data_IF_902845154066
#
_entry.id   IF_902845154066
#
_cell.length_a   1.000
_cell.length_b   1.000
_cell.length_c   1.000
_cell.angle_alpha   90.00
_cell.angle_beta   90.00
_cell.angle_gamma   90.00
#
_symmetry.space_group_name_H-M   'P 1'
#
loop_
_entity.id
_entity.type
_entity.pdbx_description
1 polymer ?
#
# COMPACT_ATOMS: atom_id res chain seq x y z
N UNK A 1 -14.41 16.43 5.85
CA UNK A 1 -14.31 15.07 6.42
C UNK A 1 -13.49 14.07 5.57
N UNK A 2 -12.04 13.53 6.99
CA UNK A 2 -11.31 12.53 6.34
C UNK A 2 -11.23 11.57 6.75
N UNK A 3 -10.80 10.64 5.98
CA UNK A 3 -10.82 8.99 6.58
C UNK A 3 -9.97 8.39 7.38
N UNK A 4 -10.19 8.03 8.63
CA UNK A 4 -9.22 7.30 9.46
C UNK A 4 -9.03 5.66 9.27
N UNK A 5 -8.20 5.26 9.22
CA UNK A 5 -7.92 3.85 9.65
C UNK A 5 -7.39 3.67 10.91
N UNK A 6 -8.05 2.63 11.51
CA UNK A 6 -7.30 1.97 13.25
C UNK A 6 -6.50 1.35 13.11
N UNK A 7 -5.34 1.55 13.71
CA UNK A 7 -3.84 0.49 13.59
C UNK A 7 -4.01 -0.54 13.92
N UNK A 8 -4.98 -1.35 14.83
CA UNK A 8 -4.69 -2.21 15.63
C UNK A 8 -5.68 -3.03 14.95
N UNK A 9 -6.88 -2.65 14.63
CA UNK A 9 -8.22 -3.66 14.04
C UNK A 9 -8.19 -3.53 12.47
N UNK A 10 -7.76 -2.20 12.18
CA UNK A 10 -7.52 -2.48 10.38
C UNK A 10 -8.66 -1.25 10.32
N UNK A 11 -10.07 -0.55 10.85
CA UNK A 11 -11.46 -0.71 10.58
C UNK A 11 -11.27 1.06 9.81
N UNK A 12 -11.65 1.06 9.24
CA UNK A 12 -11.95 2.73 8.37
C UNK A 12 -13.20 3.54 8.76
N UNK A 13 -13.13 4.50 9.16
CA UNK A 13 -14.33 5.56 9.32
C UNK A 13 -14.22 6.58 9.19
N UNK A 14 -15.01 7.49 8.57
CA UNK A 14 -14.98 8.79 8.44
C UNK A 14 -15.26 9.95 9.68
N UNK A 15 -14.42 10.76 9.24
CA UNK A 15 -14.77 11.89 11.00
C UNK A 15 -14.57 13.33 10.17
N UNK A 16 -14.99 13.84 10.63
CA UNK A 16 -14.90 15.43 10.15
C UNK A 16 -13.82 16.59 11.30
N UNK A 17 -13.65 15.65 12.47
CA UNK A 17 -12.29 15.72 13.78
C UNK A 17 -10.81 14.67 13.53
N UNK A 18 -10.01 15.46 13.67
CA UNK A 18 -8.58 14.77 13.81
C UNK A 18 -8.74 14.02 14.93
N UNK A 19 -8.49 12.48 14.60
CA UNK A 19 -8.41 11.59 15.28
C UNK A 19 -7.25 11.14 16.18
N UNK A 20 -7.02 11.30 17.42
CA UNK A 20 -5.32 10.80 18.06
C UNK A 20 -5.84 9.17 18.64
N UNK A 21 -4.56 9.13 18.97
CA UNK A 21 -4.38 7.40 19.51
C UNK A 21 -4.30 6.44 18.40
N UNK A 22 -4.90 5.46 18.23
CA UNK A 22 -4.70 4.39 17.47
C UNK A 22 -5.25 4.52 16.02
N UNK A 23 -4.93 5.66 15.44
CA UNK A 23 -6.07 6.35 14.48
C UNK A 23 -4.91 6.78 13.75
N UNK A 24 -5.43 6.54 12.16
CA UNK A 24 -4.08 7.43 11.08
C UNK A 24 -5.06 7.78 10.29
N UNK A 25 -4.57 8.87 9.96
CA UNK A 25 -5.62 9.48 8.64
C UNK A 25 -5.02 9.14 7.12
N UNK A 26 -6.11 8.23 6.73
CA UNK A 26 -6.29 7.86 5.34
C UNK A 26 -5.90 8.71 4.81
N UNK A 27 -4.80 9.34 4.37
CA UNK A 27 -4.23 10.59 3.04
C UNK A 27 -4.51 9.46 2.22
N UNK A 28 -5.15 10.19 0.77
CA UNK A 28 -5.12 8.80 -0.34
C UNK A 28 -3.68 9.23 -1.19
N UNK A 29 -2.37 9.98 -0.21
CA UNK A 29 -0.92 9.65 -0.43
C UNK A 29 -1.56 8.06 0.51
N UNK A 30 -1.44 7.30 -0.61
CA UNK A 30 -1.08 5.98 -0.81
C UNK A 30 0.27 6.39 -2.00
N UNK A 31 1.84 6.51 -1.25
CA UNK A 31 3.09 6.47 -1.41
C UNK A 31 2.78 5.29 -0.13
N UNK A 32 1.60 4.63 -0.14
CA UNK A 32 2.62 3.05 0.76
C UNK A 32 3.26 2.74 -0.25
N UNK A 33 4.40 3.22 -0.01
CA UNK A 33 5.95 2.32 0.08
C UNK A 33 5.33 0.55 0.20
N UNK A 34 4.57 0.03 -0.53
CA UNK A 34 4.66 -1.30 0.08
C UNK A 34 6.10 -1.96 -0.18
N UNK A 35 5.72 -2.62 1.34
CA UNK A 35 7.33 -3.53 1.74
C UNK A 35 7.77 -4.34 0.89
N UNK A 36 8.65 -4.24 0.41
CA UNK A 36 9.29 -5.57 -0.61
C UNK A 36 8.44 -6.90 -0.18
N UNK A 37 8.08 -7.61 0.80
CA UNK A 37 7.35 -8.82 0.75
C UNK A 37 6.12 -8.22 -0.14
N UNK A 38 4.93 -7.29 0.25
CA UNK A 38 3.77 -6.98 -0.36
C UNK A 38 3.89 -6.56 -1.68
N UNK A 39 5.15 -6.20 -2.43
CA UNK A 39 5.49 -5.83 -3.64
C UNK A 39 5.58 -7.77 -4.34
N UNK A 40 6.62 -8.20 -4.04
CA UNK A 40 6.61 -10.12 -4.05
C UNK A 40 5.50 -10.49 -4.29
N UNK A 41 4.49 -10.47 -2.85
CA UNK A 41 3.42 -11.40 -2.61
C UNK A 41 2.44 -10.52 -4.10
N UNK A 42 2.06 -9.18 -4.37
CA UNK A 42 1.78 -8.72 -5.40
C UNK A 42 1.89 -9.06 -6.91
N UNK A 43 3.24 -9.11 -7.13
CA UNK A 43 3.59 -9.86 -8.66
C UNK A 43 3.93 -10.98 -8.71
N UNK A 44 3.86 -12.08 -7.61
CA UNK A 44 3.87 -13.50 -7.48
C UNK A 44 1.98 -13.62 -7.88
N UNK A 45 1.34 -13.38 -6.82
CA UNK A 45 -0.14 -13.17 -7.41
C UNK A 45 -0.64 -13.00 -8.91
N UNK A 46 0.43 -11.73 -9.63
CA UNK A 46 0.32 -11.47 -11.06
C UNK A 46 0.75 -12.60 -12.22
N UNK A 47 1.51 -13.57 -11.68
CA UNK A 47 2.66 -14.57 -11.92
C UNK A 47 3.56 -13.61 -12.73
N UNK A 48 3.59 -12.15 -12.32
CA UNK A 48 4.82 -11.33 -12.82
C UNK A 48 6.22 -11.95 -12.15
N UNK A 49 7.73 -12.62 -12.72
CA UNK A 49 8.61 -13.01 -12.25
C UNK A 49 9.65 -11.46 -12.07
N UNK A 50 9.78 -11.80 -11.05
CA UNK A 50 10.83 -10.73 -10.60
C UNK A 50 12.31 -11.24 -9.94
N UNK A 51 13.27 -10.45 -10.13
CA UNK A 51 14.50 -10.75 -9.40
C UNK A 51 14.47 -10.76 -7.85
N UNK A 52 14.73 -11.97 -7.21
CA UNK A 52 14.69 -11.71 -6.01
C UNK A 52 15.86 -11.13 -5.53
N UNK A 53 16.74 -10.92 -5.94
CA UNK A 53 17.47 -9.19 -5.57
C UNK A 53 17.33 -8.26 -6.01
N UNK A 54 16.21 -8.17 -6.81
CA UNK A 54 15.39 -6.63 -7.41
C UNK A 54 15.24 -5.63 -6.01
N UNK A 55 15.72 -4.91 -5.85
CA UNK A 55 14.84 -3.75 -4.85
C UNK A 55 14.20 -2.99 -4.56
N UNK A 56 13.20 -2.69 -3.75
CA UNK A 56 12.39 -2.37 -3.48
C UNK A 56 11.71 -1.52 -4.86
N UNK A 57 11.92 -0.50 -4.98
CA UNK A 57 11.99 0.70 -6.36
C UNK A 57 11.67 -0.14 -7.82
N UNK A 58 12.26 -1.24 -7.52
CA UNK A 58 12.52 -2.19 -8.64
C UNK A 58 10.69 -2.98 -9.03
N UNK A 59 10.75 -3.73 -7.69
CA UNK A 59 9.42 -4.47 -7.27
C UNK A 59 8.28 -3.64 -7.73
N UNK A 60 8.40 -2.65 -7.36
CA UNK A 60 7.41 -0.91 -7.07
C UNK A 60 7.04 -0.74 -8.41
N UNK A 61 8.00 -0.88 -9.62
CA UNK A 61 8.13 -0.29 -11.02
C UNK A 61 7.28 -1.22 -11.36
N UNK A 62 7.89 -2.51 -11.21
CA UNK A 62 7.06 -3.64 -12.42
C UNK A 62 5.82 -3.97 -11.51
N UNK A 63 5.14 -3.16 -10.53
CA UNK A 63 4.17 -4.14 -10.30
C UNK A 63 3.27 -2.34 -10.99
N UNK A 64 3.25 -1.21 -10.83
CA UNK A 64 2.53 -0.31 -11.23
C UNK A 64 2.63 -0.60 -12.78
N UNK A 65 3.78 -0.97 -13.50
CA UNK A 65 3.42 -0.77 -14.68
C UNK A 65 2.43 -1.99 -15.25
N UNK A 66 2.57 -2.83 -14.80
CA UNK A 66 1.47 -4.32 -14.47
C UNK A 66 -0.20 -3.71 -14.13
N UNK A 67 0.17 -2.98 -13.20
CA UNK A 67 -1.42 -2.07 -12.92
C UNK A 67 -1.49 -1.24 -13.40
N UNK A 68 -0.77 -0.62 -14.52
CA UNK A 68 -1.16 0.83 -15.08
C UNK A 68 -2.16 -0.05 -16.91
N UNK A 69 -1.59 -0.72 -17.06
CA UNK A 69 -2.15 -1.02 -18.39
C UNK A 69 -3.21 -2.09 -18.28
N UNK A 70 -4.42 -1.12 -17.54
CA UNK A 70 -5.56 -1.68 -17.39
C UNK A 70 -6.74 -0.95 -17.58
#
# INVERSE_FOLDING_TARGET
MALYTHTETGVVISSDCKLAGNWEEVTDKKDKELTVAELQSRLNELGVEYDKKANKAELQALLKEHQSEG
#
